data_IF_888891388449
#
_entry.id   IF_888891388449
#
_cell.length_a   1.000
_cell.length_b   1.000
_cell.length_c   1.000
_cell.angle_alpha   90.00
_cell.angle_beta   90.00
_cell.angle_gamma   90.00
#
_symmetry.space_group_name_H-M   'P 1'
#
loop_
_entity.id
_entity.type
_entity.pdbx_description
1 polymer ?
#
# COMPACT_ATOMS: atom_id res chain seq x y z
N UNK A 1 -58.15 -47.00 -8.41
CA UNK A 1 -57.73 -45.54 -8.85
C UNK A 1 -56.26 -45.69 -9.74
N UNK A 2 -56.41 -44.81 -11.03
CA UNK A 2 -55.33 -45.15 -11.96
C UNK A 2 -54.34 -44.27 -12.07
N UNK A 3 -52.91 -44.35 -13.00
CA UNK A 3 -51.93 -43.82 -13.02
C UNK A 3 -51.95 -42.28 -13.43
N UNK A 4 -50.62 -42.14 -12.75
CA UNK A 4 -50.36 -40.65 -13.41
C UNK A 4 -48.99 -40.90 -13.43
N UNK A 5 -48.13 -40.39 -14.71
CA UNK A 5 -46.68 -40.48 -14.16
C UNK A 5 -46.17 -39.17 -13.47
N UNK A 6 -44.94 -39.22 -12.98
CA UNK A 6 -43.95 -38.28 -12.97
C UNK A 6 -43.68 -37.09 -13.85
N UNK A 7 -43.74 -35.99 -13.02
CA UNK A 7 -42.99 -34.71 -14.46
C UNK A 7 -42.03 -33.58 -13.06
N UNK A 8 -40.79 -33.57 -13.53
CA UNK A 8 -40.23 -33.14 -12.73
C UNK A 8 -40.27 -31.43 -12.29
N UNK A 9 -40.11 -31.27 -10.78
CA UNK A 9 -39.55 -29.64 -10.87
C UNK A 9 -38.34 -29.14 -9.94
N UNK A 10 -37.02 -29.52 -10.54
CA UNK A 10 -35.88 -29.45 -9.84
C UNK A 10 -36.14 -27.82 -9.75
N UNK A 11 -35.70 -27.93 -8.54
CA UNK A 11 -35.66 -26.14 -8.22
C UNK A 11 -34.44 -26.04 -8.32
N UNK A 12 -34.10 -25.18 -9.39
CA UNK A 12 -33.06 -25.08 -9.90
C UNK A 12 -33.16 -23.57 -9.36
N UNK A 13 -32.49 -23.48 -8.07
CA UNK A 13 -32.21 -22.17 -7.28
C UNK A 13 -30.55 -22.16 -7.65
N UNK A 14 -30.02 -22.30 -9.34
CA UNK A 14 -28.85 -21.26 -9.73
C UNK A 14 -29.56 -19.99 -9.83
N UNK A 15 -29.53 -18.84 -8.78
CA UNK A 15 -29.23 -17.46 -8.88
C UNK A 15 -27.95 -17.31 -9.50
N UNK A 16 -27.54 -17.53 -10.17
CA UNK A 16 -26.14 -17.12 -11.69
C UNK A 16 -26.60 -15.64 -11.39
N UNK A 17 -25.96 -15.01 -10.44
CA UNK A 17 -25.06 -13.60 -10.82
C UNK A 17 -25.26 -12.96 -11.76
N UNK A 18 -26.78 -12.70 -12.14
CA UNK A 18 -26.64 -11.36 -13.56
C UNK A 18 -26.19 -10.22 -12.58
N UNK A 19 -25.14 -9.44 -12.27
CA UNK A 19 -24.70 -8.42 -11.63
C UNK A 19 -24.29 -7.99 -13.15
N UNK A 20 -25.26 -7.49 -13.37
CA UNK A 20 -25.00 -5.73 -14.64
C UNK A 20 -23.72 -5.86 -15.42
N UNK A 21 -23.59 -7.01 -16.41
CA UNK A 21 -22.74 -6.39 -17.52
C UNK A 21 -23.45 -5.70 -18.81
N UNK A 22 -24.32 -4.62 -18.34
CA UNK A 22 -24.89 -3.17 -18.96
C UNK A 22 -23.76 -2.15 -18.54
N UNK A 23 -23.08 -1.65 -19.05
CA UNK A 23 -22.74 -0.08 -19.20
C UNK A 23 -22.75 0.79 -17.74
N UNK A 24 -21.47 0.22 -16.58
CA UNK A 24 -20.91 0.99 -15.45
C UNK A 24 -20.27 1.93 -16.10
N UNK A 25 -20.49 3.44 -15.88
CA UNK A 25 -19.73 4.46 -16.12
C UNK A 25 -18.31 4.25 -16.19
N UNK A 26 -17.30 4.55 -16.92
CA UNK A 26 -15.94 4.28 -16.36
C UNK A 26 -15.72 4.56 -15.08
N UNK A 27 -14.97 4.29 -13.96
CA UNK A 27 -14.10 4.70 -12.83
C UNK A 27 -13.40 5.49 -13.22
N UNK A 28 -13.67 7.39 -13.05
CA UNK A 28 -12.89 8.06 -13.33
C UNK A 28 -12.38 8.82 -11.75
N UNK A 29 -10.82 9.06 -11.88
CA UNK A 29 -10.74 9.79 -10.34
C UNK A 29 -10.60 11.24 -11.06
N UNK A 30 -11.45 11.98 -9.43
CA UNK A 30 -11.46 13.27 -9.47
C UNK A 30 -10.70 14.19 -10.04
N UNK A 31 -9.92 15.31 -10.30
CA UNK A 31 -8.97 15.82 -10.57
C UNK A 31 -8.05 15.91 -8.89
N UNK A 32 -6.84 15.78 -8.75
CA UNK A 32 -6.00 15.45 -7.63
C UNK A 32 -5.93 16.90 -7.22
N UNK A 33 -6.93 17.59 -6.47
CA UNK A 33 -7.15 19.28 -5.77
C UNK A 33 -7.34 19.15 -4.29
N UNK A 34 -7.21 20.16 -3.80
CA UNK A 34 -7.75 20.21 -2.46
C UNK A 34 -8.87 20.11 -1.50
N UNK A 35 -9.79 20.61 -3.02
CA UNK A 35 -10.92 20.91 -2.54
C UNK A 35 -12.13 19.57 -3.02
N UNK A 36 -11.23 18.66 -3.41
CA UNK A 36 -12.19 17.48 -4.40
C UNK A 36 -11.22 16.40 -3.14
N UNK A 37 -10.43 16.09 -2.08
CA UNK A 37 -9.79 15.23 -1.41
C UNK A 37 -10.69 14.63 -0.39
N UNK A 38 -12.35 15.39 0.00
CA UNK A 38 -13.35 14.75 0.50
C UNK A 38 -13.52 13.70 -0.67
N UNK A 39 -13.98 13.94 -1.90
CA UNK A 39 -14.89 13.36 -2.83
C UNK A 39 -13.88 11.76 -3.46
N UNK A 40 -12.30 12.22 -3.31
CA UNK A 40 -11.06 11.20 -3.65
C UNK A 40 -11.67 10.29 -2.63
N UNK A 41 -12.00 10.35 -0.99
CA UNK A 41 -11.77 9.94 -0.05
C UNK A 41 -13.02 8.65 -0.49
N UNK A 42 -13.97 9.69 -0.43
CA UNK A 42 -15.46 8.58 -0.90
C UNK A 42 -15.27 7.72 -1.86
N UNK A 43 -14.77 7.98 -2.44
CA UNK A 43 -14.58 6.95 -3.98
C UNK A 43 -13.89 5.99 -4.02
N UNK A 44 -12.46 6.11 -3.19
CA UNK A 44 -11.44 5.33 -2.29
C UNK A 44 -12.34 4.12 -1.64
N UNK A 45 -12.79 4.77 -0.32
CA UNK A 45 -13.68 4.28 0.98
C UNK A 45 -14.82 2.90 0.29
N UNK A 46 -15.63 3.71 -0.78
CA UNK A 46 -16.86 3.36 -1.78
C UNK A 46 -16.46 1.89 -2.78
N UNK A 47 -15.43 1.88 -2.96
CA UNK A 47 -14.72 1.26 -4.10
C UNK A 47 -13.90 -0.11 -3.59
N UNK A 48 -13.35 -0.02 -1.56
CA UNK A 48 -13.34 -1.16 -1.61
C UNK A 48 -13.78 -2.57 -1.22
N UNK A 49 -14.98 -2.27 -0.64
CA UNK A 49 -15.62 -3.25 -0.58
C UNK A 49 -16.00 -4.43 -1.94
N UNK A 50 -16.28 -3.78 -3.86
CA UNK A 50 -16.61 -4.34 -4.63
C UNK A 50 -14.84 -4.80 -5.26
N UNK A 51 -15.15 -6.00 -5.74
CA UNK A 51 -14.07 -6.55 -6.25
C UNK A 51 -13.64 -5.85 -7.55
N UNK A 52 -14.43 -5.81 -8.58
CA UNK A 52 -15.08 -5.08 -9.99
C UNK A 52 -14.52 -3.59 -9.47
N UNK A 53 -14.71 -3.05 -8.78
CA UNK A 53 -14.37 -1.48 -8.31
C UNK A 53 -13.07 -1.21 -8.14
N UNK A 54 -12.59 -2.21 -6.97
CA UNK A 54 -10.98 -2.52 -6.29
C UNK A 54 -9.88 -2.19 -7.93
N UNK A 55 -10.28 -2.95 -8.83
CA UNK A 55 -9.56 -3.28 -9.86
C UNK A 55 -9.53 -2.16 -10.68
N UNK A 56 -11.08 -1.27 -10.81
CA UNK A 56 -10.89 -0.27 -11.92
C UNK A 56 -10.33 0.81 -11.13
N UNK A 57 -10.36 0.91 -9.74
CA UNK A 57 -9.65 2.08 -9.10
C UNK A 57 -7.83 1.89 -9.36
N UNK A 58 -7.41 0.74 -8.77
CA UNK A 58 -5.83 0.71 -9.09
C UNK A 58 -5.41 0.90 -10.57
N UNK A 59 -6.38 0.24 -11.60
CA UNK A 59 -6.00 0.69 -12.52
C UNK A 59 -5.76 2.10 -12.96
N UNK A 60 -6.50 2.89 -12.36
CA UNK A 60 -7.12 4.30 -12.59
C UNK A 60 -5.66 5.20 -11.61
N UNK A 61 -5.69 4.59 -10.82
CA UNK A 61 -3.98 5.05 -9.73
C UNK A 61 -2.98 4.86 -10.38
N UNK A 62 -2.76 3.62 -10.90
CA UNK A 62 -1.46 3.22 -11.60
C UNK A 62 -1.24 4.32 -13.14
N UNK A 63 -2.31 4.42 -13.79
CA UNK A 63 -1.90 5.29 -15.70
C UNK A 63 -1.68 6.59 -15.16
N UNK A 64 -2.01 7.41 -13.26
CA UNK A 64 -2.38 8.68 -13.73
C UNK A 64 -1.21 9.19 -12.59
N UNK A 65 -0.24 8.95 -12.54
CA UNK A 65 0.35 9.25 -11.72
C UNK A 65 0.36 9.90 -10.21
N UNK A 66 -1.26 9.12 -9.84
CA UNK A 66 -2.18 10.15 -9.06
C UNK A 66 -1.49 9.86 -7.36
N UNK A 67 -0.53 9.02 -7.33
CA UNK A 67 -0.14 8.84 -6.00
C UNK A 67 0.94 9.89 -5.44
N UNK A 68 1.55 10.34 -6.96
CA UNK A 68 2.47 11.36 -6.50
C UNK A 68 1.69 13.24 -6.16
N UNK A 69 0.91 12.86 -7.02
CA UNK A 69 0.35 14.15 -6.90
C UNK A 69 -0.52 14.50 -5.51
N UNK A 70 -1.36 13.22 -5.62
CA UNK A 70 -1.39 13.64 -3.69
C UNK A 70 -0.30 13.45 -2.17
N UNK A 71 0.86 13.09 -2.92
CA UNK A 71 2.00 13.27 -1.88
C UNK A 71 2.12 14.64 -2.03
N UNK A 72 1.95 15.16 -3.06
CA UNK A 72 2.95 16.91 -3.61
C UNK A 72 1.44 17.56 -2.53
N UNK A 73 -0.01 17.31 -2.86
CA UNK A 73 -1.27 17.84 -2.23
C UNK A 73 -0.23 17.49 -0.70
N UNK A 74 0.03 16.57 -0.36
CA UNK A 74 -0.17 16.27 1.26
C UNK A 74 0.90 17.29 1.57
N UNK A 75 2.38 17.62 1.34
CA UNK A 75 3.20 18.49 1.43
C UNK A 75 2.31 20.11 1.80
N UNK A 76 1.92 20.33 0.39
CA UNK A 76 0.94 21.65 0.60
C UNK A 76 -0.06 21.62 2.28
N UNK A 77 -0.96 20.68 2.34
CA UNK A 77 -2.01 20.45 3.38
C UNK A 77 -1.19 20.73 4.42
N UNK A 78 0.28 20.17 4.51
CA UNK A 78 1.31 20.00 6.37
C UNK A 78 1.61 21.64 6.35
N UNK A 79 2.11 22.14 4.98
CA UNK A 79 2.72 23.54 5.03
C UNK A 79 1.73 24.50 5.58
N UNK A 80 0.57 24.36 4.97
CA UNK A 80 -0.55 25.15 4.89
C UNK A 80 -1.47 24.56 6.95
N UNK A 81 -0.74 23.75 7.65
CA UNK A 81 -1.62 23.13 8.10
C UNK A 81 -3.25 22.95 8.14
N UNK A 82 -3.29 22.20 7.14
CA UNK A 82 -4.53 22.15 6.87
C UNK A 82 -5.21 20.74 7.39
N UNK A 83 -5.59 20.43 8.78
CA UNK A 83 -5.55 18.90 9.36
C UNK A 83 -7.23 18.19 8.78
N UNK A 84 -8.10 19.07 8.12
CA UNK A 84 -8.94 18.11 7.77
C UNK A 84 -8.45 17.52 6.25
N UNK A 85 -7.76 18.24 4.94
CA UNK A 85 -6.94 17.71 4.03
C UNK A 85 -6.18 16.90 3.84
N UNK A 86 -5.34 16.94 5.87
CA UNK A 86 -4.50 15.69 6.26
C UNK A 86 -5.51 14.69 6.66
N UNK A 87 -6.34 14.60 7.37
CA UNK A 87 -7.18 13.92 7.21
C UNK A 87 -7.97 12.98 6.33
N UNK A 88 -8.30 13.51 5.07
CA UNK A 88 -8.80 12.93 3.93
C UNK A 88 -7.50 12.28 3.45
N UNK A 89 -6.33 12.86 3.89
CA UNK A 89 -4.85 12.28 2.36
C UNK A 89 -4.49 11.06 3.41
N UNK A 90 -4.75 11.61 4.71
CA UNK A 90 -4.65 9.78 5.43
C UNK A 90 -5.75 8.49 4.94
N UNK A 91 -6.91 8.95 5.28
CA UNK A 91 -8.07 7.98 4.84
C UNK A 91 -7.53 7.38 3.14
N UNK A 92 -7.77 7.90 1.94
CA UNK A 92 -7.10 8.19 0.92
C UNK A 92 -5.54 6.99 0.54
N UNK A 93 -4.80 7.92 1.02
CA UNK A 93 -3.51 6.44 1.37
C UNK A 93 -3.41 5.06 1.62
N UNK A 94 -4.46 5.03 3.68
CA UNK A 94 -4.78 4.01 3.35
C UNK A 94 -5.90 2.99 2.64
N UNK A 95 -6.54 3.71 1.94
CA UNK A 95 -7.50 2.77 1.36
C UNK A 95 -6.27 2.19 0.05
N UNK A 96 -5.61 2.95 -0.24
CA UNK A 96 -4.77 2.80 -1.52
C UNK A 96 -3.71 1.42 -1.06
N UNK A 97 -3.36 1.04 0.44
CA UNK A 97 -2.91 0.16 0.99
C UNK A 97 -3.56 -0.60 0.42
N UNK A 98 -4.98 -0.93 0.99
CA UNK A 98 -5.94 -2.20 1.10
C UNK A 98 -6.29 -2.31 0.20
N UNK A 99 -6.18 -1.74 -1.68
CA UNK A 99 -5.80 -2.44 -2.68
C UNK A 99 -5.06 -3.54 -2.70
N UNK A 100 -3.93 -3.70 -1.92
CA UNK A 100 -2.86 -4.88 -1.96
C UNK A 100 -2.02 -4.94 -3.38
N UNK A 101 -2.33 -4.02 -4.52
CA UNK A 101 -1.80 -3.98 -5.76
C UNK A 101 0.26 -3.73 -5.53
N UNK A 102 0.63 -4.64 -6.10
CA UNK A 102 2.44 -4.04 -6.52
C UNK A 102 2.96 -3.27 -7.17
N UNK A 103 1.79 -2.79 -8.17
CA UNK A 103 2.62 -1.55 -8.95
C UNK A 103 2.20 -0.62 -8.37
N UNK A 104 1.30 0.11 -7.36
CA UNK A 104 0.89 0.73 -6.29
C UNK A 104 2.43 0.73 -4.94
N UNK A 105 2.02 -0.13 -4.79
CA UNK A 105 3.30 -0.53 -4.17
C UNK A 105 4.63 0.40 -4.05
N UNK A 106 4.82 -0.46 -5.33
CA UNK A 106 6.49 0.61 -5.97
C UNK A 106 6.44 1.38 -6.25
N UNK A 107 5.28 2.41 -6.24
CA UNK A 107 4.84 3.85 -6.42
C UNK A 107 5.64 4.72 -4.67
N UNK A 108 4.22 3.79 -3.94
CA UNK A 108 4.52 4.18 -2.75
C UNK A 108 6.09 4.30 -1.76
N UNK A 109 6.19 3.00 -2.23
CA UNK A 109 7.77 2.31 -1.49
C UNK A 109 8.92 2.85 -1.89
N UNK A 110 9.17 3.72 -3.04
CA UNK A 110 10.19 4.31 -3.87
C UNK A 110 10.27 5.58 -2.94
N UNK A 111 11.84 5.90 -3.15
CA UNK A 111 12.71 6.53 -1.89
C UNK A 111 12.33 7.63 -2.21
N UNK A 112 11.46 8.33 -3.13
CA UNK A 112 10.84 9.59 -3.22
C UNK A 112 9.60 9.95 -2.31
N UNK A 113 9.08 9.15 -2.73
CA UNK A 113 7.45 8.94 -2.01
C UNK A 113 7.66 7.98 -0.40
N UNK A 114 8.59 7.32 0.18
CA UNK A 114 8.21 6.29 0.86
C UNK A 114 7.71 7.44 2.62
N UNK A 115 8.60 8.44 2.65
CA UNK A 115 8.70 9.25 3.89
C UNK A 115 7.38 10.30 3.66
N UNK A 116 7.11 10.61 2.57
CA UNK A 116 5.88 11.22 2.49
C UNK A 116 4.53 10.27 2.99
N UNK A 117 4.86 9.09 2.34
CA UNK A 117 3.65 8.29 3.07
C UNK A 117 3.61 8.17 4.28
N UNK A 118 4.17 7.58 4.62
CA UNK A 118 4.54 7.77 5.97
C UNK A 118 4.09 8.86 6.93
N UNK A 119 4.13 9.98 6.13
CA UNK A 119 3.96 11.35 6.57
C UNK A 119 2.17 11.61 6.44
N UNK A 120 1.59 10.70 5.65
CA UNK A 120 -0.11 10.60 5.21
C UNK A 120 -0.48 10.44 6.47
N UNK A 121 -0.11 8.92 6.94
CA UNK A 121 0.07 8.16 7.58
C UNK A 121 -0.01 8.64 9.05
N UNK A 122 0.61 9.80 9.59
CA UNK A 122 0.54 10.12 10.65
C UNK A 122 -0.73 10.95 11.63
N UNK A 123 -1.93 11.53 10.18
CA UNK A 123 -2.74 11.72 10.87
C UNK A 123 -3.80 11.19 10.77
N UNK A 124 -3.63 9.95 11.36
CA UNK A 124 -4.90 9.45 12.02
C UNK A 124 -6.24 9.99 12.36
N UNK A 125 -7.16 10.32 12.04
CA UNK A 125 -8.37 11.11 12.40
C UNK A 125 -9.21 10.70 13.56
N UNK A 126 -8.82 9.18 13.45
CA UNK A 126 -9.24 8.46 15.25
C UNK A 126 -8.50 9.09 16.26
N UNK A 127 -7.01 9.37 16.13
CA UNK A 127 -6.03 9.87 17.10
C UNK A 127 -6.41 11.49 17.66
N UNK A 128 -6.28 11.73 18.61
CA UNK A 128 -6.22 13.08 18.94
C UNK A 128 -5.63 14.04 18.34
N UNK A 129 -3.91 13.39 18.10
CA UNK A 129 -3.30 14.16 17.91
C UNK A 129 -2.10 12.86 16.85
N UNK A 130 -1.37 13.85 16.13
CA UNK A 130 -0.91 13.11 14.95
C UNK A 130 0.06 12.41 15.55
N UNK A 131 1.01 11.05 14.92
CA UNK A 131 1.77 10.48 15.16
C UNK A 131 2.91 10.94 14.97
N UNK A 132 4.37 10.33 15.39
CA UNK A 132 5.66 10.97 14.79
C UNK A 132 6.40 10.11 14.74
N UNK A 133 5.61 9.18 12.82
CA UNK A 133 6.39 8.00 12.73
C UNK A 133 7.42 8.20 11.97
N UNK A 134 8.01 9.46 11.07
CA UNK A 134 8.93 9.99 10.77
C UNK A 134 10.04 10.49 11.00
N UNK A 135 10.11 11.46 12.52
CA UNK A 135 10.41 11.73 13.26
C UNK A 135 11.15 10.17 14.00
N UNK A 136 10.59 9.49 14.39
CA UNK A 136 10.83 8.18 14.79
C UNK A 136 12.19 7.51 13.75
N UNK A 137 11.67 7.90 12.66
CA UNK A 137 12.51 6.47 11.48
C UNK A 137 13.72 7.31 11.17
N UNK A 138 13.57 9.06 10.95
CA UNK A 138 14.89 9.77 11.09
C UNK A 138 15.93 9.91 12.18
N UNK A 139 15.04 10.27 13.31
CA UNK A 139 16.26 10.60 14.26
C UNK A 139 15.93 9.43 15.43
N UNK A 140 15.52 8.61 15.29
CA UNK A 140 15.57 7.76 16.76
C UNK A 140 16.00 6.50 15.96
N UNK A 141 15.33 5.69 15.31
CA UNK A 141 16.01 4.68 14.25
C UNK A 141 17.23 4.93 13.75
N UNK A 142 18.33 4.95 14.41
CA UNK A 142 19.94 4.85 13.90
C UNK A 142 19.99 3.46 13.34
N UNK A 143 20.22 3.37 11.51
CA UNK A 143 20.49 2.62 11.21
C UNK A 143 22.06 2.09 11.84
N UNK A 144 22.05 0.71 12.58
CA UNK A 144 23.56 0.26 13.25
C UNK A 144 23.87 -0.63 12.00
N UNK A 145 25.11 -0.41 11.26
CA UNK A 145 26.16 -1.21 10.70
C UNK A 145 26.12 -2.09 11.77
N UNK A 146 26.24 -3.96 11.50
CA UNK A 146 26.88 -4.51 12.21
C UNK A 146 28.13 -4.80 11.36
N UNK A 147 28.25 -4.97 9.73
CA UNK A 147 29.28 -4.88 9.30
C UNK A 147 28.82 -3.67 8.15
N UNK A 148 30.11 -3.21 7.63
CA UNK A 148 30.54 -1.86 6.99
C UNK A 148 29.64 -2.26 5.57
N UNK A 149 28.56 -1.67 5.18
CA UNK A 149 27.71 -2.03 3.81
C UNK A 149 28.35 -0.67 2.56
N UNK A 150 29.42 -1.30 2.14
CA UNK A 150 29.93 -0.30 1.06
C UNK A 150 28.73 -0.29 0.09
N UNK A 151 28.25 -0.96 -0.50
CA UNK A 151 27.35 -1.07 -1.76
C UNK A 151 25.87 0.41 -1.61
N UNK A 152 26.20 1.47 -1.83
CA UNK A 152 25.01 2.25 -1.54
C UNK A 152 22.99 1.74 -2.18
N UNK A 153 23.41 0.71 -2.94
CA UNK A 153 22.13 0.21 -3.54
C UNK A 153 21.44 -0.69 -2.96
N UNK A 154 22.55 -1.67 -1.53
CA UNK A 154 22.39 -2.64 -0.74
C UNK A 154 21.67 -1.69 -0.12
N UNK A 155 22.74 -0.23 0.74
CA UNK A 155 21.78 0.40 2.00
C UNK A 155 21.00 0.77 1.48
N UNK A 156 20.40 1.29 0.38
CA UNK A 156 19.04 1.86 0.00
C UNK A 156 17.99 0.76 0.21
N UNK A 157 17.95 -0.42 -0.41
CA UNK A 157 17.41 -1.53 0.04
C UNK A 157 16.56 -1.65 0.99
N UNK A 158 17.87 -1.68 2.00
CA UNK A 158 17.80 -2.18 3.42
C UNK A 158 17.00 -1.79 4.66
N UNK A 159 17.47 -0.01 3.87
CA UNK A 159 16.13 1.29 4.56
C UNK A 159 14.75 1.32 4.07
N UNK A 160 14.60 0.92 2.67
CA UNK A 160 13.18 0.92 2.13
C UNK A 160 13.17 -0.26 2.91
N UNK A 161 13.32 -1.16 3.13
CA UNK A 161 12.28 -2.60 3.65
C UNK A 161 12.29 -2.28 5.12
N UNK A 162 12.98 -1.75 5.33
CA UNK A 162 12.92 -1.30 6.83
C UNK A 162 12.08 -0.65 7.77
N UNK A 163 11.85 0.24 6.36
CA UNK A 163 10.35 1.19 6.64
C UNK A 163 8.99 0.98 5.95
N UNK A 164 9.56 -0.08 5.38
CA UNK A 164 8.15 -0.81 4.66
C UNK A 164 7.13 -1.80 5.97
N UNK A 165 8.81 -2.48 6.62
CA UNK A 165 8.30 -3.45 7.67
C UNK A 165 7.47 -2.55 8.94
N UNK A 166 8.51 -1.16 8.92
CA UNK A 166 7.67 -0.15 9.86
C UNK A 166 6.23 0.13 10.03
N UNK A 167 5.90 0.31 8.07
CA UNK A 167 4.45 0.99 7.98
C UNK A 167 3.63 -0.62 8.17
N UNK A 168 4.11 -1.62 7.83
CA UNK A 168 3.31 -3.30 8.19
C UNK A 168 3.08 -2.78 9.77
N UNK A 169 3.83 -3.24 10.50
CA UNK A 169 3.56 -3.44 12.15
C UNK A 169 3.40 -2.22 12.90
N UNK A 170 3.69 -0.94 12.62
CA UNK A 170 3.31 0.25 13.68
C UNK A 170 2.12 0.98 13.07
N UNK A 171 1.88 0.80 11.72
CA UNK A 171 0.86 1.77 11.27
C UNK A 171 -0.21 1.53 10.91
N UNK A 172 -0.64 0.40 9.86
CA UNK A 172 -1.24 -0.63 9.31
C UNK A 172 -1.18 -2.31 10.53
N UNK A 173 -1.41 -1.72 11.93
CA UNK A 173 -1.61 -3.51 12.41
C UNK A 173 -2.58 -4.18 12.46
N UNK A 174 -2.29 -5.35 12.00
CA UNK A 174 -3.56 -6.00 11.54
C UNK A 174 -4.57 -6.68 12.79
N UNK A 175 -5.86 -6.27 12.93
CA UNK A 175 -6.57 -6.02 14.21
C UNK A 175 -6.87 -7.60 13.89
N UNK A 176 -6.95 -8.66 12.85
CA UNK A 176 -7.90 -9.47 12.14
C UNK A 176 -7.42 -10.43 11.91
N UNK A 177 -7.60 -11.32 11.57
CA UNK A 177 -7.47 -12.84 10.67
C UNK A 177 -7.98 -12.79 9.60
N UNK A 178 -9.20 -11.84 9.49
CA UNK A 178 -9.43 -10.94 8.02
C UNK A 178 -9.37 -10.44 7.27
N UNK A 179 -8.02 -9.31 7.87
CA UNK A 179 -7.04 -8.76 7.49
C UNK A 179 -6.04 -9.25 6.73
N UNK A 180 -5.12 -9.87 7.39
CA UNK A 180 -4.19 -10.91 7.38
C UNK A 180 -4.23 -11.09 5.31
N UNK A 181 -5.71 -11.61 5.15
CA UNK A 181 -5.25 -11.65 3.42
C UNK A 181 -5.46 -10.64 2.63
N UNK A 182 -5.97 -9.33 3.46
CA UNK A 182 -5.58 -8.32 2.62
C UNK A 182 -4.24 -7.57 2.34
N UNK A 183 -3.28 -7.83 3.17
CA UNK A 183 -1.70 -6.97 2.52
C UNK A 183 -0.80 -8.52 2.59
N UNK A 184 -1.45 -9.70 1.65
CA UNK A 184 -0.84 -10.95 1.50
C UNK A 184 0.78 -9.66 0.82
N UNK A 185 0.15 -9.30 -0.43
CA UNK A 185 1.34 -8.12 -1.23
C UNK A 185 2.09 -8.01 -0.71
N UNK A 186 1.75 -7.22 0.64
CA UNK A 186 2.98 -6.43 1.26
C UNK A 186 3.89 -7.14 2.42
N UNK A 187 3.10 -8.21 2.28
CA UNK A 187 4.27 -9.44 3.03
C UNK A 187 4.58 -9.97 1.95
N UNK A 188 4.56 -10.06 1.16
CA UNK A 188 5.66 -10.85 -0.32
C UNK A 188 6.45 -9.83 -0.36
N UNK A 189 6.16 -8.41 -0.35
CA UNK A 189 7.22 -7.31 -1.29
C UNK A 189 8.23 -7.34 -0.15
N UNK A 190 8.26 -7.46 1.04
CA UNK A 190 9.00 -7.29 2.11
C UNK A 190 9.74 -8.62 2.23
N UNK A 191 9.24 -9.94 1.41
CA UNK A 191 9.88 -11.32 2.10
C UNK A 191 11.25 -11.00 0.89
N UNK A 192 10.41 -10.53 -0.41
CA UNK A 192 11.51 -10.67 -1.65
C UNK A 192 12.42 -10.40 -1.30
N UNK A 193 12.21 -8.80 -0.89
CA UNK A 193 13.20 -7.35 -0.76
C UNK A 193 14.36 -8.19 0.14
N UNK A 194 14.11 -9.17 1.27
CA UNK A 194 14.96 -9.45 2.31
C UNK A 194 15.99 -10.47 1.71
N UNK A 195 14.89 -11.56 1.06
CA UNK A 195 16.21 -12.73 -0.04
C UNK A 195 16.81 -12.08 -1.16
N UNK A 196 16.76 -10.78 -1.58
CA UNK A 196 17.74 -9.89 -2.25
C UNK A 196 18.84 -9.40 -1.51
N UNK A 197 18.30 -8.73 -0.85
CA UNK A 197 19.21 -7.86 0.49
C UNK A 197 20.61 -9.22 0.86
N UNK A 198 19.95 -10.31 0.92
CA UNK A 198 20.40 -11.58 1.17
C UNK A 198 21.64 -11.97 0.57
N UNK A 199 20.85 -12.06 -0.98
CA UNK A 199 22.01 -12.02 -2.29
C UNK A 199 23.05 -11.53 -2.74
N UNK A 200 22.62 -10.33 -1.89
CA UNK A 200 23.43 -8.79 -2.67
C UNK A 200 24.48 -8.61 -1.35
N UNK A 201 24.58 -9.55 -0.16
CA UNK A 201 25.46 -9.60 1.19
C UNK A 201 26.05 -10.65 0.12
N UNK A 202 25.87 -11.77 0.11
CA UNK A 202 26.56 -13.25 -0.60
C UNK A 202 27.32 -12.96 -1.53
N UNK A 203 26.71 -11.67 -2.65
CA UNK A 203 27.26 -11.47 -3.79
C UNK A 203 28.85 -10.75 -3.75
N UNK A 204 28.77 -9.77 -2.59
CA UNK A 204 29.44 -8.83 -2.22
C UNK A 204 30.81 -9.43 -0.93
N UNK A 205 30.22 -10.36 -0.15
CA UNK A 205 31.50 -11.20 0.59
C UNK A 205 32.91 -11.90 -0.69
N UNK A 206 31.78 -12.15 -1.55
CA UNK A 206 32.61 -13.13 -2.85
C UNK A 206 33.64 -11.64 -3.76
N UNK A 207 33.18 -10.93 -3.54
CA UNK A 207 34.01 -10.34 -4.09
C UNK A 207 35.15 -9.49 -3.60
N UNK A 208 34.64 -9.34 -2.27
CA UNK A 208 36.05 -8.64 -1.35
C UNK A 208 37.44 -9.58 -1.64
N UNK A 209 38.16 -9.40 -1.84
CA UNK A 209 39.97 -9.65 -1.83
C UNK A 209 40.02 -10.18 -0.70
N UNK A 210 40.07 -11.56 -0.50
CA UNK A 210 40.42 -12.29 0.81
C UNK A 210 41.87 -11.29 1.70
N UNK A 211 41.49 -10.46 2.70
CA UNK A 211 42.66 -10.30 3.69
C UNK A 211 43.15 -11.33 3.96
N UNK A 212 43.67 -12.24 3.15
CA UNK A 212 44.68 -13.54 3.55
C UNK A 212 45.89 -13.31 2.76
N UNK A 213 46.24 -12.49 1.74
CA UNK A 213 47.49 -12.70 1.71
C UNK A 213 48.50 -11.78 1.87
N UNK A 214 47.80 -10.77 3.18
CA UNK A 214 48.91 -10.43 4.17
C UNK A 214 49.02 -10.54 5.05
N UNK A 215 49.84 -11.66 5.38
CA UNK A 215 50.28 -12.53 6.62
C UNK A 215 51.10 -13.74 5.71
#
# INVERSE_FOLDING_TARGET
DPSVDITQELIDESEEERFDDMSSPGLELPPCELSRLEEVAELVASSLPSPLRREKLALALENEGYIRKLLELFRVCEDLENREGLHHLYDIIKGIFLLNRTALFEVMFSEECIMDVIGCLEFDPSLPQPRRHREFLTTTARFKEVIPISDPELRQKIHQTYRVQYIQDMVLPTPSVFEENMLSTLHSFIFFNKVEIVGMLQVGFHTQPCICDQF
#
